data_IF_444669451306
#
_entry.id   IF_444669451306
#
_cell.length_a   1.000
_cell.length_b   1.000
_cell.length_c   1.000
_cell.angle_alpha   90.00
_cell.angle_beta   90.00
_cell.angle_gamma   90.00
#
_symmetry.space_group_name_H-M   'P 1'
#
loop_
_entity.id
_entity.type
_entity.pdbx_description
1 polymer ?
#
# COMPACT_ATOMS: atom_id res chain seq x y z
N UNK A 1 2.07 -35.43 1.96
CA UNK A 1 3.41 -35.84 0.52
C UNK A 1 4.18 -37.10 1.40
N UNK A 2 4.21 -37.98 0.18
CA UNK A 2 5.28 -38.90 1.14
C UNK A 2 6.31 -39.34 -0.38
N UNK A 3 7.60 -39.84 0.14
CA UNK A 3 8.56 -40.13 -0.34
C UNK A 3 8.94 -41.79 -0.31
N UNK A 4 8.77 -42.70 -0.96
CA UNK A 4 9.50 -43.81 -0.48
C UNK A 4 8.44 -44.73 0.74
N UNK A 5 7.57 -44.36 0.88
CA UNK A 5 6.15 -44.71 1.95
C UNK A 5 6.70 -44.15 3.08
N UNK A 6 7.53 -42.74 3.01
CA UNK A 6 7.57 -42.08 4.27
C UNK A 6 6.98 -40.49 4.33
N UNK A 7 6.43 -40.16 5.36
CA UNK A 7 5.80 -38.97 5.14
C UNK A 7 6.75 -37.94 5.46
N UNK A 8 6.89 -36.68 4.54
CA UNK A 8 7.82 -35.94 4.12
C UNK A 8 7.21 -35.26 5.17
N UNK A 9 8.10 -34.46 5.87
CA UNK A 9 8.09 -33.24 6.93
C UNK A 9 9.19 -31.80 6.16
N UNK A 10 8.62 -30.83 6.45
CA UNK A 10 9.66 -29.22 6.35
C UNK A 10 10.59 -30.20 7.47
N UNK A 11 12.03 -29.37 6.74
CA UNK A 11 12.72 -29.28 7.83
C UNK A 11 13.05 -28.25 9.22
N UNK A 12 13.08 -29.04 10.40
CA UNK A 12 13.05 -27.72 11.53
C UNK A 12 13.74 -26.72 11.21
N UNK A 13 12.62 -25.65 11.50
CA UNK A 13 12.80 -23.63 11.09
C UNK A 13 12.41 -23.43 9.62
N UNK A 14 12.65 -24.77 8.50
CA UNK A 14 12.17 -23.54 7.51
C UNK A 14 10.60 -23.83 7.44
N UNK A 15 10.31 -22.63 6.46
CA UNK A 15 8.96 -22.28 6.31
C UNK A 15 8.73 -22.12 4.59
N UNK A 16 7.85 -22.08 4.37
CA UNK A 16 6.96 -21.59 2.66
C UNK A 16 6.39 -20.65 2.92
N UNK A 17 6.17 -19.37 2.23
CA UNK A 17 5.92 -18.31 2.07
C UNK A 17 4.82 -19.08 0.96
N UNK A 18 3.55 -18.48 1.15
CA UNK A 18 2.20 -18.71 0.42
C UNK A 18 1.95 -17.42 -0.29
N UNK A 19 1.30 -17.37 -1.15
CA UNK A 19 0.64 -15.66 -1.79
C UNK A 19 -0.36 -16.85 -2.67
N UNK A 20 -1.54 -16.19 -2.28
CA UNK A 20 -2.93 -16.51 -3.06
C UNK A 20 -3.33 -15.30 -3.52
N UNK A 21 -3.53 -15.23 -4.96
CA UNK A 21 -4.52 -13.92 -5.32
C UNK A 21 -5.75 -14.35 -5.50
N UNK A 22 -6.83 -14.24 -4.77
CA UNK A 22 -8.50 -14.07 -5.07
C UNK A 22 -8.82 -12.72 -5.56
N UNK A 23 -10.03 -12.63 -6.40
CA UNK A 23 -10.96 -11.61 -6.62
C UNK A 23 -12.00 -11.48 -5.69
N UNK A 24 -12.40 -10.77 -4.72
CA UNK A 24 -13.61 -10.54 -3.53
C UNK A 24 -14.26 -9.14 -3.88
N UNK A 25 -15.63 -9.59 -3.96
CA UNK A 25 -16.61 -8.62 -3.36
C UNK A 25 -15.93 -7.82 -2.59
N UNK A 26 -16.23 -6.11 -2.73
CA UNK A 26 -15.34 -4.67 -1.57
C UNK A 26 -16.71 -4.42 -0.97
N UNK A 27 -17.25 -5.35 -0.12
CA UNK A 27 -18.51 -4.87 1.15
C UNK A 27 -18.43 -3.49 1.61
N UNK A 28 -16.84 -2.83 2.18
CA UNK A 28 -16.56 -1.39 2.18
C UNK A 28 -15.62 -0.83 1.66
N UNK A 29 -15.75 0.44 1.15
CA UNK A 29 -14.42 0.86 0.59
C UNK A 29 -13.21 1.26 1.77
N UNK A 30 -12.55 0.98 1.15
CA UNK A 30 -11.39 0.93 2.02
C UNK A 30 -10.83 -0.11 2.91
N UNK A 31 -11.64 -0.84 3.48
CA UNK A 31 -11.61 -1.94 4.11
C UNK A 31 -11.21 -3.06 3.90
N UNK A 32 -10.11 -3.76 4.09
CA UNK A 32 -9.41 -5.23 4.13
C UNK A 32 -10.36 -6.31 4.83
N UNK A 33 -10.67 -7.04 3.96
CA UNK A 33 -11.51 -8.31 4.78
C UNK A 33 -10.26 -9.27 5.27
N UNK A 34 -10.81 -9.68 6.34
CA UNK A 34 -9.63 -10.46 7.52
C UNK A 34 -10.17 -11.79 6.81
N UNK A 35 -8.85 -12.82 6.59
CA UNK A 35 -9.29 -14.26 6.34
C UNK A 35 -8.26 -14.44 7.36
N UNK A 36 -9.28 -15.63 8.20
CA UNK A 36 -8.29 -16.57 9.04
C UNK A 36 -7.23 -17.85 7.89
N UNK A 37 -6.22 -17.94 8.35
CA UNK A 37 -5.73 -19.55 7.93
C UNK A 37 -5.99 -20.72 8.98
N UNK A 38 -6.31 -21.51 8.50
CA UNK A 38 -6.61 -23.01 9.27
C UNK A 38 -5.66 -24.41 8.73
N UNK A 39 -4.76 -25.09 9.43
CA UNK A 39 -4.52 -26.38 9.16
C UNK A 39 -5.71 -27.53 9.50
N UNK A 40 -6.25 -28.38 8.87
CA UNK A 40 -6.77 -29.62 9.36
C UNK A 40 -5.85 -30.56 9.86
N UNK A 41 -6.18 -30.78 10.92
CA UNK A 41 -6.09 -31.55 12.13
C UNK A 41 -6.57 -33.40 11.31
N UNK A 42 -5.57 -34.13 10.78
CA UNK A 42 -6.25 -34.63 10.41
C UNK A 42 -6.38 -36.30 11.05
N UNK A 43 -6.07 -35.99 12.78
CA UNK A 43 -6.41 -37.68 12.96
C UNK A 43 -7.63 -36.72 13.64
N UNK A 44 -8.03 -35.90 14.30
CA UNK A 44 -9.14 -35.50 14.97
C UNK A 44 -10.41 -35.13 14.03
N UNK A 45 -10.10 -34.80 12.63
CA UNK A 45 -10.75 -34.76 11.80
C UNK A 45 -11.47 -32.79 11.61
N UNK A 46 -10.80 -32.30 12.51
CA UNK A 46 -10.71 -30.53 12.99
C UNK A 46 -9.93 -29.66 12.10
N UNK A 47 -10.16 -28.30 11.05
CA UNK A 47 -9.53 -27.09 11.41
C UNK A 47 -9.28 -26.27 12.49
N UNK A 48 -7.97 -25.98 12.82
CA UNK A 48 -7.11 -26.29 13.74
C UNK A 48 -6.66 -24.49 13.04
N UNK A 49 -7.29 -23.57 14.16
CA UNK A 49 -6.90 -22.07 13.57
C UNK A 49 -5.30 -21.93 14.03
N UNK A 50 -5.17 -21.17 13.16
CA UNK A 50 -3.37 -20.95 13.26
C UNK A 50 -3.32 -19.46 13.48
N UNK A 51 -3.70 -18.26 12.21
CA UNK A 51 -3.63 -17.06 12.85
C UNK A 51 -4.75 -16.18 11.58
N UNK A 52 -4.86 -14.41 11.51
CA UNK A 52 -5.18 -13.94 10.67
C UNK A 52 -4.09 -14.38 9.38
N UNK A 53 -4.76 -13.91 8.02
CA UNK A 53 -3.79 -13.98 7.05
C UNK A 53 -3.13 -12.04 6.85
N UNK A 54 -2.14 -11.85 5.84
CA UNK A 54 -2.08 -10.50 5.64
C UNK A 54 -2.36 -10.54 4.01
N UNK A 55 -3.29 -9.61 4.12
CA UNK A 55 -4.34 -9.45 3.37
C UNK A 55 -3.71 -8.22 2.31
N UNK A 56 -3.38 -8.02 1.08
CA UNK A 56 -3.49 -6.67 0.56
C UNK A 56 -4.17 -6.39 -0.68
N UNK A 57 -4.38 -5.17 -0.89
CA UNK A 57 -5.30 -4.63 -2.29
C UNK A 57 -4.37 -4.67 -3.63
N UNK A 58 -4.41 -5.29 -4.52
CA UNK A 58 -3.71 -5.22 -6.07
C UNK A 58 -4.62 -4.03 -6.48
N UNK A 59 -3.36 -2.95 -6.87
CA UNK A 59 -3.72 -1.70 -7.49
C UNK A 59 -4.11 -2.03 -9.23
N UNK A 60 -5.34 -2.29 -8.83
CA UNK A 60 -6.31 -2.98 -10.08
C UNK A 60 -7.58 -1.98 -9.28
N UNK A 61 -8.11 -1.23 -10.60
CA UNK A 61 -9.45 -0.98 -10.09
C UNK A 61 -10.62 -1.62 -10.28
N UNK A 62 -11.69 -1.89 -9.77
CA UNK A 62 -12.57 -2.67 -9.42
C UNK A 62 -13.08 -3.19 -10.66
N UNK A 63 -13.21 -4.33 -11.11
CA UNK A 63 -13.32 -4.91 -12.37
C UNK A 63 -15.11 -5.05 -12.72
N UNK A 64 -15.38 -5.19 -13.87
CA UNK A 64 -16.83 -5.31 -13.84
C UNK A 64 -18.01 -4.04 -13.50
N UNK A 65 -17.74 -3.09 -13.46
CA UNK A 65 -18.17 -1.53 -13.27
C UNK A 65 -18.75 -1.29 -14.16
N UNK A 66 -20.03 -0.62 -14.11
CA UNK A 66 -20.08 0.63 -15.19
C UNK A 66 -19.42 1.92 -14.98
N UNK A 67 -18.70 2.39 -16.19
CA UNK A 67 -18.03 3.79 -16.41
C UNK A 67 -18.50 4.87 -15.09
N UNK A 68 -19.81 5.38 -15.12
CA UNK A 68 -20.68 5.91 -14.04
C UNK A 68 -20.72 5.27 -12.58
N UNK A 69 -20.41 4.26 -12.38
CA UNK A 69 -20.48 3.78 -10.95
C UNK A 69 -19.59 4.47 -10.02
N UNK A 70 -20.27 5.06 -8.82
CA UNK A 70 -19.81 5.91 -7.63
C UNK A 70 -18.29 5.33 -7.41
N UNK A 71 -18.25 4.16 -7.15
CA UNK A 71 -16.58 3.40 -6.50
C UNK A 71 -15.65 4.48 -7.42
N UNK A 72 -15.99 4.80 -9.05
CA UNK A 72 -14.54 5.36 -9.23
C UNK A 72 -14.28 6.57 -9.42
N UNK A 73 -15.48 7.36 -9.14
CA UNK A 73 -15.58 8.52 -8.14
C UNK A 73 -14.89 8.81 -6.70
N UNK A 74 -14.69 7.71 -5.89
CA UNK A 74 -14.27 7.50 -4.85
C UNK A 74 -12.82 7.37 -4.78
N UNK A 75 -12.63 6.46 -5.79
CA UNK A 75 -11.23 6.28 -6.06
C UNK A 75 -10.38 7.73 -6.55
N UNK A 76 -10.98 8.44 -7.61
CA UNK A 76 -10.69 9.77 -8.19
C UNK A 76 -10.55 10.39 -7.08
N UNK A 77 -11.69 10.74 -6.27
CA UNK A 77 -11.14 11.86 -4.97
C UNK A 77 -10.17 11.36 -4.17
N UNK A 78 -10.04 9.83 -3.76
CA UNK A 78 -8.91 9.65 -3.03
C UNK A 78 -7.48 9.96 -3.81
N UNK A 79 -7.29 9.91 -5.01
CA UNK A 79 -6.00 10.16 -5.78
C UNK A 79 -5.96 11.45 -5.82
N UNK A 80 -6.89 12.15 -5.67
CA UNK A 80 -6.97 14.11 -6.20
C UNK A 80 -6.58 14.73 -4.59
N UNK A 81 -6.98 14.10 -3.93
CA UNK A 81 -6.95 14.81 -2.58
C UNK A 81 -4.85 14.45 -1.94
N UNK A 82 -4.50 13.36 -2.50
CA UNK A 82 -3.41 13.28 -2.38
C UNK A 82 -2.54 14.13 -2.99
N UNK A 83 -2.76 14.01 -4.66
CA UNK A 83 -2.20 15.20 -5.39
C UNK A 83 -2.06 16.67 -5.06
N UNK A 84 -3.63 17.08 -4.41
CA UNK A 84 -3.90 18.36 -4.02
C UNK A 84 -2.58 18.63 -2.64
N UNK A 85 -2.68 17.71 -1.98
CA UNK A 85 -2.02 18.10 -0.45
C UNK A 85 -0.38 18.37 -1.25
N UNK A 86 -0.05 17.23 -1.77
CA UNK A 86 1.46 17.26 -2.68
C UNK A 86 1.24 18.89 -3.02
N UNK A 87 0.80 18.99 -3.77
CA UNK A 87 0.69 20.25 -4.57
C UNK A 87 0.31 21.70 -3.89
N UNK A 88 -0.39 21.65 -2.79
CA UNK A 88 -0.46 22.61 -1.56
C UNK A 88 1.15 22.76 -1.11
N UNK A 89 1.82 21.48 -1.04
CA UNK A 89 3.09 22.11 -0.75
C UNK A 89 4.45 22.49 -1.67
N UNK A 90 4.37 22.04 -2.97
CA UNK A 90 5.06 22.76 -3.88
C UNK A 90 4.58 24.05 -4.37
N UNK A 91 3.46 24.45 -4.16
CA UNK A 91 3.09 25.64 -4.51
C UNK A 91 3.49 27.10 -3.54
N UNK A 92 3.38 26.57 -2.48
CA UNK A 92 3.76 27.38 -0.92
C UNK A 92 5.46 26.65 -0.92
N UNK A 93 6.78 27.58 -1.01
CA UNK A 93 8.38 26.50 -0.85
C UNK A 93 8.71 27.80 0.59
N UNK A 94 9.61 26.99 1.05
CA UNK A 94 10.10 27.47 2.19
C UNK A 94 10.74 28.70 1.46
N UNK A 95 10.64 29.98 2.15
CA UNK A 95 11.67 30.98 2.15
C UNK A 95 12.87 30.86 2.66
N UNK A 96 13.69 31.35 1.66
CA UNK A 96 15.10 31.55 2.06
C UNK A 96 15.57 32.09 3.07
N UNK A 97 16.18 31.33 3.92
CA UNK A 97 16.91 31.96 5.53
C UNK A 97 18.07 32.83 4.94
N UNK A 98 18.01 33.92 5.62
CA UNK A 98 19.15 34.71 5.66
C UNK A 98 20.25 34.20 6.40
N UNK A 99 21.08 34.54 5.75
CA UNK A 99 22.82 34.31 6.30
C UNK A 99 23.76 34.91 7.74
N UNK A 100 23.75 34.30 8.94
CA UNK A 100 24.35 34.70 9.79
C UNK A 100 25.27 35.39 9.68
N UNK A 101 26.03 36.40 10.34
CA UNK A 101 26.95 37.05 10.27
C UNK A 101 28.19 36.49 11.16
N UNK A 102 29.57 35.95 10.50
CA UNK A 102 30.28 35.38 11.52
C UNK A 102 31.08 36.58 11.86
N UNK A 103 31.69 36.71 13.03
CA UNK A 103 33.09 37.74 13.64
C UNK A 103 34.06 37.03 13.67
N UNK A 104 35.31 37.68 13.21
CA UNK A 104 37.12 37.20 12.90
C UNK A 104 37.29 37.13 14.19
N UNK A 105 37.75 35.71 14.37
CA UNK A 105 38.37 35.56 15.80
C UNK A 105 39.39 36.27 16.46
N UNK A 106 40.68 36.87 15.37
CA UNK A 106 41.52 37.74 15.79
C UNK A 106 42.51 37.11 15.90
N UNK A 107 42.64 35.67 15.85
CA UNK A 107 44.12 35.02 16.44
C UNK A 107 44.34 33.73 14.84
N UNK A 108 43.50 34.08 13.79
CA UNK A 108 44.01 33.03 12.71
C UNK A 108 44.13 34.45 11.44
N UNK A 109 44.82 33.83 9.99
CA UNK A 109 45.28 34.66 8.93
C UNK A 109 44.04 34.92 8.42
N UNK A 110 43.94 36.03 7.89
CA UNK A 110 42.90 36.35 6.81
C UNK A 110 43.58 37.14 5.89
N UNK A 111 42.62 36.74 4.66
CA UNK A 111 42.89 37.12 3.31
C UNK A 111 41.99 38.42 2.84
N UNK A 112 42.14 39.38 2.08
CA UNK A 112 41.16 40.27 1.57
C UNK A 112 40.85 39.46 0.26
N UNK A 113 40.12 39.10 0.27
CA UNK A 113 39.82 39.25 -1.39
C UNK A 113 38.21 39.89 -1.76
N UNK A 114 38.65 40.64 -2.39
CA UNK A 114 37.22 41.73 -3.15
C UNK A 114 36.75 41.07 -4.22
N UNK A 115 36.22 40.32 -4.32
CA UNK A 115 35.07 39.54 -5.42
C UNK A 115 34.94 40.69 -6.60
N UNK A 116 33.94 41.73 -5.79
CA UNK A 116 33.03 42.65 -6.48
C UNK A 116 33.96 43.98 -7.20
N UNK A 117 34.89 44.05 -7.28
CA UNK A 117 36.12 44.53 -7.94
C UNK A 117 36.78 43.85 -8.80
N UNK A 118 36.95 44.83 -10.01
CA UNK A 118 37.17 43.57 -11.80
C UNK A 118 38.84 43.61 -11.29
N UNK A 119 39.01 43.41 -10.55
CA UNK A 119 40.84 43.38 -9.94
C UNK A 119 41.22 41.97 -10.24
N UNK A 120 40.04 41.18 -9.78
CA UNK A 120 40.34 39.64 -9.42
C UNK A 120 38.82 38.70 -10.20
N UNK A 121 39.04 37.90 -11.06
CA UNK A 121 38.25 37.37 -11.48
C UNK A 121 37.98 35.84 -10.98
N UNK A 122 36.52 36.18 -10.92
CA UNK A 122 35.99 34.41 -10.12
C UNK A 122 36.10 33.39 -11.32
N UNK A 123 36.68 32.13 -11.24
CA UNK A 123 36.49 30.90 -12.04
C UNK A 123 35.06 30.75 -12.75
N UNK A 124 34.78 30.35 -13.89
CA UNK A 124 33.70 30.04 -13.99
C UNK A 124 32.93 28.91 -13.88
N UNK A 125 33.63 27.63 -13.53
CA UNK A 125 33.64 26.46 -12.68
C UNK A 125 33.31 26.71 -10.91
N UNK A 126 33.12 28.38 -10.67
CA UNK A 126 32.98 28.31 -9.17
C UNK A 126 32.01 27.90 -9.11
N UNK A 127 31.02 27.77 -7.44
CA UNK A 127 29.57 27.03 -7.28
C UNK A 127 28.90 28.47 -6.70
N UNK A 128 29.54 29.64 -6.25
CA UNK A 128 29.02 31.09 -5.93
C UNK A 128 29.01 31.98 -7.15
N UNK A 129 28.17 32.37 -7.54
CA UNK A 129 26.78 33.64 -8.44
C UNK A 129 27.92 35.25 -7.28
N UNK A 130 27.75 36.27 -8.60
CA UNK A 130 28.03 37.92 -7.61
C UNK A 130 26.60 37.55 -6.64
N UNK A 131 25.59 37.26 -6.67
CA UNK A 131 24.53 37.42 -6.24
C UNK A 131 24.98 37.21 -4.30
N UNK A 132 25.34 35.84 -4.50
CA UNK A 132 25.51 34.70 -3.58
C UNK A 132 26.92 35.60 -2.63
N UNK A 133 27.74 36.13 -2.87
CA UNK A 133 28.68 36.82 -2.44
C UNK A 133 28.02 37.85 -1.77
N UNK A 134 27.31 38.62 -2.32
CA UNK A 134 26.73 39.76 -1.82
C UNK A 134 25.74 39.50 -0.39
N UNK A 135 25.41 38.17 -0.35
CA UNK A 135 24.63 37.65 0.59
C UNK A 135 25.53 37.13 1.42
N UNK A 136 26.99 36.70 1.37
CA UNK A 136 27.98 36.77 2.32
C UNK A 136 28.39 37.88 2.97
N UNK A 137 27.79 39.02 2.88
CA UNK A 137 28.18 40.60 3.36
C UNK A 137 28.97 41.00 2.91
N UNK A 138 28.83 42.47 2.44
CA UNK A 138 29.61 43.19 1.79
C UNK A 138 30.79 43.57 3.15
N UNK A 139 32.13 43.54 1.96
CA UNK A 139 33.29 43.70 2.91
C UNK A 139 33.82 42.36 3.98
N UNK A 140 33.30 41.15 3.31
CA UNK A 140 33.60 39.96 4.40
C UNK A 140 35.13 39.76 3.79
N UNK A 141 36.14 39.79 4.77
CA UNK A 141 37.13 39.16 4.90
C UNK A 141 37.43 37.80 4.89
N UNK A 142 38.48 36.80 4.40
CA UNK A 142 38.50 35.31 4.32
C UNK A 142 39.33 34.96 5.46
N UNK A 143 38.83 34.22 6.50
CA UNK A 143 39.28 33.83 7.35
C UNK A 143 39.82 32.09 7.18
N UNK A 144 41.15 32.03 7.08
CA UNK A 144 41.73 30.62 6.52
C UNK A 144 41.73 29.98 8.22
N UNK A 145 40.98 28.90 7.38
CA UNK A 145 40.73 27.39 8.50
C UNK A 145 41.77 26.48 8.94
N UNK A 146 41.78 26.56 10.08
CA UNK A 146 43.13 25.52 10.28
C UNK A 146 42.84 24.11 9.64
N UNK A 147 42.26 23.73 8.85
CA UNK A 147 41.83 22.38 8.13
C UNK A 147 42.31 22.60 6.89
N UNK A 148 43.32 24.19 6.59
CA UNK A 148 43.57 24.19 5.28
C UNK A 148 45.10 23.60 5.47
N UNK A 149 45.60 22.91 6.43
CA UNK A 149 46.66 22.80 6.44
C UNK A 149 48.23 23.66 6.64
N UNK A 150 49.33 23.68 6.69
CA UNK A 150 50.23 24.15 6.50
C UNK A 150 50.30 25.17 5.59
N UNK A 151 50.30 26.49 5.44
CA UNK A 151 49.67 27.23 4.45
C UNK A 151 51.38 27.97 4.18
N UNK A 152 51.60 28.07 2.41
CA UNK A 152 53.02 28.39 2.15
C UNK A 152 52.95 29.93 1.80
N UNK A 153 53.31 30.35 2.93
CA UNK A 153 53.58 32.17 3.23
C UNK A 153 54.26 32.61 1.80
N UNK A 154 54.52 31.69 0.72
CA UNK A 154 54.81 32.47 -0.61
C UNK A 154 54.02 33.11 -0.88
N UNK A 155 53.01 32.02 -1.17
CA UNK A 155 51.21 32.60 -1.66
C UNK A 155 50.69 33.77 -1.50
N UNK A 156 50.86 34.19 -0.57
CA UNK A 156 51.28 35.91 -0.40
C UNK A 156 51.82 36.90 -0.88
N UNK A 157 52.51 36.40 -1.11
CA UNK A 157 53.85 37.83 -2.49
C UNK A 157 53.48 37.19 -3.91
N UNK A 158 52.66 36.60 -4.38
CA UNK A 158 52.08 36.33 -5.51
C UNK A 158 50.63 37.64 -5.95
N UNK A 159 50.53 37.64 -7.21
CA UNK A 159 49.54 38.46 -7.86
C UNK A 159 48.43 37.25 -8.37
N UNK A 160 47.58 37.09 -7.62
CA UNK A 160 46.65 36.05 -8.16
C UNK A 160 45.65 36.54 -9.34
N UNK A 161 45.35 35.96 -10.57
CA UNK A 161 45.04 36.35 -11.30
C UNK A 161 43.29 35.78 -11.36
N UNK A 162 43.18 34.28 -10.83
CA UNK A 162 42.08 34.32 -11.09
C UNK A 162 41.64 33.74 -9.43
N UNK A 163 40.13 33.41 -9.30
CA UNK A 163 39.79 32.36 -7.92
C UNK A 163 38.89 31.65 -8.21
N UNK A 164 38.67 30.54 -7.69
CA UNK A 164 37.90 29.61 -7.83
C UNK A 164 37.34 29.51 -6.34
N UNK A 165 36.03 29.45 -6.06
CA UNK A 165 35.15 28.90 -4.76
C UNK A 165 34.34 27.69 -4.97
N UNK A 166 34.68 26.60 -4.36
CA UNK A 166 33.93 25.66 -4.31
C UNK A 166 33.45 25.87 -2.76
N UNK A 167 32.03 25.62 -2.52
CA UNK A 167 31.06 25.74 -1.77
C UNK A 167 31.36 23.56 -0.51
N UNK A 168 31.81 24.21 0.64
CA UNK A 168 31.80 23.10 1.52
C UNK A 168 30.59 23.32 2.05
N UNK A 169 29.80 22.63 3.30
CA UNK A 169 29.14 22.86 4.39
C UNK A 169 28.87 23.85 5.18
N UNK A 170 27.96 24.52 5.41
CA UNK A 170 27.83 25.90 6.36
C UNK A 170 28.26 27.07 5.01
N UNK A 171 28.95 27.73 6.10
CA UNK A 171 29.95 28.71 5.45
C UNK A 171 31.14 28.88 5.22
N UNK A 172 31.57 27.46 4.73
CA UNK A 172 32.57 27.18 4.60
C UNK A 172 33.53 26.92 3.25
N UNK A 173 34.04 27.29 2.38
CA UNK A 173 34.40 27.59 1.25
C UNK A 173 36.27 26.42 0.88
N UNK A 174 36.21 26.02 0.44
CA UNK A 174 37.79 25.68 -0.71
C UNK A 174 37.88 26.89 -1.95
N UNK A 175 38.74 27.82 -1.31
CA UNK A 175 39.45 28.77 -1.97
C UNK A 175 40.55 28.27 -3.06
N UNK A 176 40.73 28.61 -4.00
CA UNK A 176 41.70 27.93 -4.93
C UNK A 176 42.28 29.60 -5.92
N UNK A 177 43.26 29.86 -5.05
CA UNK A 177 43.88 31.08 -5.57
C UNK A 177 44.96 30.37 -6.84
N UNK A 178 44.66 31.48 -8.19
CA UNK A 178 45.10 30.68 -9.73
C UNK A 178 46.24 32.27 -10.22
N UNK A 179 47.12 31.60 -10.62
CA UNK A 179 47.84 31.88 -11.51
C UNK A 179 48.66 31.69 -12.71
N UNK A 180 49.08 31.79 -13.70
CA UNK A 180 49.78 30.47 -14.61
C UNK A 180 50.73 29.98 -14.35
N UNK A 181 51.50 29.91 -13.06
CA UNK A 181 52.69 28.99 -12.63
C UNK A 181 51.98 28.21 -11.70
N UNK A 182 51.38 29.03 -10.60
CA UNK A 182 51.15 28.36 -9.08
C UNK A 182 49.47 28.30 -9.04
N UNK A 183 49.38 26.81 -8.07
CA UNK A 183 47.76 27.32 -7.26
C UNK A 183 48.00 27.27 -5.70
N UNK A 184 47.32 27.68 -5.42
CA UNK A 184 46.84 27.56 -3.66
C UNK A 184 45.72 27.46 -3.43
N UNK A 185 45.62 26.27 -2.71
CA UNK A 185 44.43 26.34 -2.10
C UNK A 185 43.79 26.32 -0.65
N UNK A 186 42.94 26.86 -0.31
CA UNK A 186 42.93 27.18 1.10
C UNK A 186 41.28 26.94 1.44
N UNK A 187 40.96 26.48 2.91
CA UNK A 187 39.35 26.25 3.37
C UNK A 187 39.60 27.61 4.29
N UNK A 188 38.57 28.06 3.39
CA UNK A 188 38.30 29.35 4.13
C UNK A 188 36.87 29.76 4.58
N UNK A 189 36.45 30.75 5.50
CA UNK A 189 35.02 31.25 6.17
C UNK A 189 35.42 32.79 6.02
N UNK A 190 33.97 33.32 5.18
CA UNK A 190 33.96 35.03 5.39
C UNK A 190 33.62 35.35 6.88
N UNK A 191 34.51 36.36 6.79
CA UNK A 191 34.08 36.96 8.73
C UNK A 191 34.42 38.60 8.59
N UNK A 192 33.63 39.40 9.49
CA UNK A 192 33.87 40.69 9.44
C UNK A 192 34.39 41.16 10.82
N UNK A 193 35.01 42.30 10.55
CA UNK A 193 35.60 42.95 11.67
C UNK A 193 34.79 44.31 12.03
N UNK A 194 35.16 45.09 13.18
CA UNK A 194 34.44 45.89 13.86
C UNK A 194 32.99 46.33 13.57
N UNK A 195 33.02 47.08 13.10
CA UNK A 195 31.45 48.61 12.62
C UNK A 195 30.95 47.47 11.39
N UNK A 196 31.71 46.94 10.20
CA UNK A 196 30.91 46.18 9.67
C UNK A 196 30.46 44.77 10.30
N UNK A 197 31.24 44.07 11.26
CA UNK A 197 30.15 42.93 12.03
C UNK A 197 29.06 43.67 12.83
N UNK A 198 28.51 44.83 13.33
CA UNK A 198 27.69 45.36 14.08
C UNK A 198 26.79 45.52 13.03
N UNK A 199 26.91 46.17 12.09
CA UNK A 199 25.99 46.43 10.44
C UNK A 199 25.47 45.35 9.96
N UNK A 200 26.40 44.50 9.90
CA UNK A 200 25.91 43.15 9.12
C UNK A 200 24.72 42.36 10.16
N UNK A 201 24.85 42.21 11.32
CA UNK A 201 24.39 41.82 12.59
C UNK A 201 22.80 42.69 12.71
N UNK A 202 23.10 43.94 12.29
CA UNK A 202 21.72 44.52 12.40
C UNK A 202 20.51 44.64 11.36
N UNK A 203 21.62 44.23 10.27
CA UNK A 203 20.96 44.08 8.95
C UNK A 203 20.29 42.24 9.00
N UNK A 204 20.82 41.21 9.52
CA UNK A 204 20.90 39.86 10.04
C UNK A 204 19.69 39.94 10.60
N UNK A 205 19.53 40.41 11.83
CA UNK A 205 18.16 40.73 13.10
C UNK A 205 16.88 41.22 11.76
N UNK A 206 17.25 42.17 11.23
CA UNK A 206 15.84 42.85 10.55
C UNK A 206 15.17 41.57 9.50
N UNK A 207 16.43 40.95 8.56
CA UNK A 207 16.02 40.08 7.70
C UNK A 207 15.57 38.60 8.19
N UNK A 208 16.04 38.28 9.27
CA UNK A 208 15.46 37.11 10.37
C UNK A 208 14.03 37.59 10.52
N UNK A 209 14.07 38.50 11.00
CA UNK A 209 12.76 38.81 11.78
C UNK A 209 11.48 38.77 10.40
N UNK A 210 11.62 39.47 9.35
CA UNK A 210 11.18 39.37 8.18
C UNK A 210 10.95 37.99 7.36
N UNK A 211 11.81 37.12 7.74
CA UNK A 211 11.90 35.68 7.76
C UNK A 211 10.99 34.80 8.60
N UNK A 212 11.12 35.05 9.76
CA UNK A 212 10.36 34.43 10.67
C UNK A 212 9.07 34.56 10.82
N UNK A 213 8.51 36.12 10.29
CA UNK A 213 6.84 36.57 9.52
C UNK A 213 6.44 35.55 8.45
N UNK A 214 7.35 35.51 7.25
CA UNK A 214 6.95 35.03 6.45
C UNK A 214 6.52 33.44 6.50
N UNK A 215 7.81 33.04 7.22
CA UNK A 215 7.21 31.77 8.29
C UNK A 215 5.84 31.05 8.53
N UNK A 216 5.41 32.26 9.07
CA UNK A 216 4.57 32.42 10.29
C UNK A 216 3.38 32.19 9.66
N UNK A 217 3.21 33.66 8.22
CA UNK A 217 2.12 33.82 7.33
C UNK A 217 2.11 32.45 6.57
N UNK A 218 3.66 32.04 5.73
CA UNK A 218 3.41 30.69 5.03
C UNK A 218 2.49 29.42 5.95
N UNK A 219 3.13 29.10 7.29
CA UNK A 219 2.36 28.17 7.98
C UNK A 219 0.69 28.38 8.21
N UNK A 220 0.20 29.58 8.81
CA UNK A 220 -1.06 29.58 8.63
C UNK A 220 -1.84 29.43 7.56
N UNK A 221 -1.08 30.05 5.97
CA UNK A 221 -1.55 29.68 4.99
C UNK A 221 -1.84 28.24 5.10
N UNK A 222 -1.01 27.35 4.94
CA UNK A 222 -0.95 25.70 4.90
C UNK A 222 -1.98 25.40 5.71
N UNK A 223 -1.76 25.74 7.09
CA UNK A 223 -3.05 24.65 8.10
C UNK A 223 -3.87 24.97 7.45
N UNK A 224 -5.01 26.58 7.20
CA UNK A 224 -6.01 26.99 6.68
C UNK A 224 -6.93 26.20 4.69
N UNK A 225 -5.48 26.04 3.97
CA UNK A 225 -5.83 25.47 2.94
C UNK A 225 -6.19 23.89 2.97
N UNK A 226 -5.07 23.66 4.33
CA UNK A 226 -5.05 22.01 4.50
C UNK A 226 -6.64 21.78 4.81
N UNK A 227 -6.73 22.43 6.18
CA UNK A 227 -8.26 22.43 6.51
C UNK A 227 -9.29 22.16 5.34
N UNK A 228 -9.72 23.31 4.44
CA UNK A 228 -10.52 23.35 3.45
C UNK A 228 -10.38 21.94 2.65
N UNK A 229 -9.04 21.61 2.40
CA UNK A 229 -9.00 20.28 1.48
C UNK A 229 -9.69 19.30 2.14
N UNK A 230 -9.69 19.00 3.05
CA UNK A 230 -10.02 18.17 4.76
C UNK A 230 -11.44 18.20 4.22
N UNK A 231 -12.37 19.22 4.85
CA UNK A 231 -13.65 19.53 4.68
C UNK A 231 -14.32 18.97 3.12
N UNK A 232 -13.78 19.21 2.17
CA UNK A 232 -14.36 19.38 0.92
C UNK A 232 -13.99 17.50 0.74
N UNK A 233 -12.68 17.43 0.84
CA UNK A 233 -12.22 15.77 0.93
C UNK A 233 -13.61 14.77 2.27
N UNK A 234 -13.89 15.46 2.98
CA UNK A 234 -14.77 14.39 3.34
C UNK A 234 -16.35 14.44 3.11
N UNK A 235 -17.07 16.13 3.10
CA UNK A 235 -17.62 16.33 2.61
C UNK A 235 -18.33 15.41 0.91
N UNK A 236 -17.22 15.44 0.27
CA UNK A 236 -17.64 14.48 -1.09
C UNK A 236 -17.38 13.37 -0.80
N UNK A 237 -16.44 13.10 0.19
CA UNK A 237 -16.70 11.21 0.40
C UNK A 237 -18.14 10.64 1.27
N UNK A 238 -18.53 11.25 2.03
CA UNK A 238 -19.25 11.38 2.86
C UNK A 238 -20.67 11.08 1.46
N UNK A 239 -20.87 12.05 0.42
CA UNK A 239 -21.61 11.80 -0.55
C UNK A 239 -21.96 11.12 -1.67
N UNK A 240 -20.51 10.43 -2.07
CA UNK A 240 -20.35 8.72 -2.25
C UNK A 240 -21.01 8.07 -1.31
N UNK A 241 -19.92 7.92 -0.64
CA UNK A 241 -20.71 7.06 0.10
C UNK A 241 -21.89 6.66 0.27
N UNK A 242 -23.02 7.57 0.74
CA UNK A 242 -24.27 7.59 0.89
C UNK A 242 -24.98 7.41 -0.72
N UNK A 243 -23.99 7.62 -1.67
CA UNK A 243 -25.04 6.71 -2.93
C UNK A 243 -24.37 5.44 -3.33
N UNK A 244 -23.25 4.90 -2.95
CA UNK A 244 -23.21 3.64 -2.52
C UNK A 244 -24.20 2.88 -2.03
N UNK A 245 -24.70 3.18 -0.54
CA UNK A 245 -25.48 2.78 0.07
C UNK A 245 -27.05 2.25 -0.72
N UNK A 246 -26.82 3.33 -1.41
CA UNK A 246 -28.48 2.96 -2.30
C UNK A 246 -28.14 2.65 -3.32
N UNK A 247 -27.25 1.49 -3.74
CA UNK A 247 -27.16 0.57 -5.01
C UNK A 247 -27.77 -0.26 -4.65
N UNK A 248 -28.94 -1.19 -5.62
CA UNK A 248 -29.24 -2.79 -5.14
C UNK A 248 -28.40 -3.44 -4.41
N UNK A 249 -28.86 -4.44 -3.07
CA UNK A 249 -27.77 -5.77 -2.92
C UNK A 249 -27.70 -6.48 -3.55
N UNK A 250 -28.68 -6.40 -4.66
CA UNK A 250 -28.29 -7.83 -6.19
C UNK A 250 -27.98 -7.31 -6.89
N UNK A 251 -27.23 -5.97 -6.99
CA UNK A 251 -26.19 -5.32 -8.18
C UNK A 251 -24.72 -5.95 -8.21
N UNK A 252 -24.24 -5.70 -8.54
CA UNK A 252 -23.01 -5.99 -9.71
C UNK A 252 -21.96 -5.04 -8.45
N UNK A 253 -21.69 -5.62 -7.38
CA UNK A 253 -20.58 -5.52 -6.90
C UNK A 253 -19.29 -5.53 -6.89
N UNK A 254 -18.50 -3.80 -6.97
CA UNK A 254 -17.00 -4.02 -7.32
C UNK A 254 -16.62 -5.09 -6.79
N UNK A 255 -15.54 -5.57 -7.43
CA UNK A 255 -14.57 -7.18 -7.04
C UNK A 255 -13.16 -5.92 -7.10
N UNK A 256 -12.44 -6.13 -6.22
CA UNK A 256 -10.80 -6.24 -6.17
C UNK A 256 -10.36 -7.48 -6.13
N UNK A 257 -8.63 -7.14 -6.78
CA UNK A 257 -7.52 -8.61 -7.04
C UNK A 257 -7.13 -8.03 -4.95
N UNK A 258 -7.49 -9.38 -4.31
CA UNK A 258 -6.97 -9.21 -2.74
C UNK A 258 -5.69 -10.45 -3.15
N UNK A 259 -4.27 -10.09 -2.80
CA UNK A 259 -3.14 -11.01 -2.32
C UNK A 259 -3.35 -11.14 -0.86
N UNK A 260 -3.40 -12.27 -0.49
CA UNK A 260 -2.76 -13.30 0.79
C UNK A 260 -1.95 -13.74 1.20
N UNK A 261 -0.93 -13.29 1.92
CA UNK A 261 0.05 -13.85 1.75
C UNK A 261 0.29 -14.59 3.55
N UNK A 262 0.64 -15.64 3.79
CA UNK A 262 0.50 -16.10 5.12
C UNK A 262 2.38 -17.45 4.84
N UNK A 263 2.61 -17.45 5.91
CA UNK A 263 3.45 -18.40 6.57
C UNK A 263 3.48 -20.03 6.54
N UNK A 264 3.57 -21.17 6.15
CA UNK A 264 3.11 -22.74 6.21
C UNK A 264 4.28 -23.09 7.21
N UNK A 265 4.30 -24.16 7.72
CA UNK A 265 5.68 -24.59 9.03
C UNK A 265 5.34 -25.95 8.74
N UNK A 266 4.85 -26.63 7.92
CA UNK A 266 4.32 -28.24 7.76
C UNK A 266 3.15 -28.22 6.16
N UNK A 267 3.15 -29.44 6.07
CA UNK A 267 2.94 -29.88 4.94
C UNK A 267 1.51 -30.70 5.69
N UNK A 268 0.21 -30.61 4.84
CA UNK A 268 -0.49 -30.85 4.77
C UNK A 268 -2.20 -30.11 4.42
N UNK A 269 -3.36 -30.16 4.58
CA UNK A 269 -4.03 -29.32 3.83
C UNK A 269 -4.11 -28.23 4.86
N UNK A 270 -4.58 -26.98 4.22
CA UNK A 270 -4.79 -25.88 4.79
C UNK A 270 -5.41 -24.82 4.20
N UNK A 271 -6.02 -24.15 4.85
CA UNK A 271 -7.62 -23.20 4.36
C UNK A 271 -7.59 -21.57 4.40
N UNK A 272 -7.61 -20.88 3.55
CA UNK A 272 -7.68 -19.65 3.77
C UNK A 272 -9.27 -18.97 3.71
N UNK A 273 -9.64 -18.53 4.42
CA UNK A 273 -11.44 -18.59 4.68
C UNK A 273 -11.82 -17.36 5.64
N UNK A 274 -12.90 -16.78 5.28
CA UNK A 274 -13.88 -16.13 6.09
C UNK A 274 -14.14 -17.07 6.70
N UNK A 275 -14.65 -17.69 7.82
CA UNK A 275 -15.69 -18.78 8.45
C UNK A 275 -16.86 -17.96 8.89
N UNK A 276 -18.04 -18.43 7.64
CA UNK A 276 -18.97 -18.29 7.91
C UNK A 276 -19.87 -19.31 8.81
N UNK A 277 -20.27 -18.91 10.29
CA UNK A 277 -21.64 -19.64 11.05
C UNK A 277 -22.65 -20.13 9.91
N UNK A 278 -23.02 -21.67 9.56
CA UNK A 278 -24.14 -21.71 9.43
C UNK A 278 -25.05 -21.68 10.29
N UNK A 279 -25.97 -20.07 10.17
CA UNK A 279 -27.68 -19.94 11.10
C UNK A 279 -28.46 -21.32 10.78
N UNK A 280 -28.33 -22.08 9.93
CA UNK A 280 -29.31 -22.32 8.93
C UNK A 280 -29.47 -24.10 10.10
N UNK A 281 -30.77 -24.36 11.11
CA UNK A 281 -30.72 -25.65 11.38
C UNK A 281 -30.64 -26.72 10.42
N UNK A 282 -29.56 -27.61 11.09
CA UNK A 282 -29.34 -29.05 10.39
C UNK A 282 -30.49 -30.20 10.07
N UNK A 283 -31.18 -30.60 9.24
CA UNK A 283 -31.84 -31.17 8.97
C UNK A 283 -31.53 -32.93 8.67
N UNK A 284 -31.78 -33.77 9.53
CA UNK A 284 -31.17 -35.17 8.48
C UNK A 284 -31.89 -35.68 7.57
N UNK A 285 -31.19 -35.81 6.65
CA UNK A 285 -31.55 -36.05 4.82
C UNK A 285 -31.83 -37.72 4.61
N UNK A 286 -32.50 -37.90 3.56
CA UNK A 286 -32.21 -39.33 3.05
C UNK A 286 -32.29 -38.81 1.51
N UNK A 287 -31.37 -39.56 0.36
CA UNK A 287 -31.07 -39.62 -0.64
C UNK A 287 -31.84 -40.62 -1.51
N UNK A 288 -32.75 -40.69 -2.32
CA UNK A 288 -32.94 -41.97 -3.26
C UNK A 288 -33.27 -41.29 -4.42
N UNK A 289 -33.15 -42.58 -5.21
CA UNK A 289 -33.45 -41.93 -6.90
C UNK A 289 -34.95 -42.44 -7.25
N UNK A 290 -35.42 -41.77 -8.07
CA UNK A 290 -36.80 -41.64 -8.44
C UNK A 290 -37.69 -43.33 -8.18
N UNK A 291 -36.82 -44.18 -7.87
CA UNK A 291 -37.26 -45.51 -7.78
C UNK A 291 -37.45 -45.72 -6.33
N UNK A 292 -37.08 -44.85 -5.82
CA UNK A 292 -36.73 -45.23 -4.57
C UNK A 292 -35.84 -46.20 -3.71
N UNK A 293 -34.85 -45.97 -4.59
CA UNK A 293 -32.83 -46.52 -4.32
C UNK A 293 -32.21 -45.56 -3.37
N UNK A 294 -32.02 -45.93 -2.44
CA UNK A 294 -31.18 -44.94 -1.50
C UNK A 294 -29.56 -44.95 -2.03
N UNK A 295 -28.97 -43.46 -1.99
CA UNK A 295 -27.70 -43.23 -1.98
C UNK A 295 -26.91 -43.26 -0.34
N UNK A 296 -26.36 -44.64 -0.47
CA UNK A 296 -25.23 -44.78 0.61
C UNK A 296 -23.97 -44.81 0.22
N UNK A 297 -23.00 -44.47 1.36
CA UNK A 297 -21.70 -43.54 1.12
C UNK A 297 -20.81 -43.32 0.14
N UNK A 298 -21.93 -42.07 -0.60
CA UNK A 298 -21.39 -41.70 -2.26
C UNK A 298 -21.19 -40.43 -1.94
N UNK A 299 -20.20 -39.82 -2.71
CA UNK A 299 -19.61 -38.14 -2.49
C UNK A 299 -21.32 -37.54 -3.35
N UNK A 300 -21.40 -36.43 -2.99
CA UNK A 300 -22.43 -35.65 -2.65
C UNK A 300 -21.85 -34.26 -2.84
N UNK A 301 -22.52 -33.23 -3.59
CA UNK A 301 -22.31 -32.09 -3.83
C UNK A 301 -23.19 -30.82 -4.11
N UNK A 302 -23.25 -29.96 -3.24
CA UNK A 302 -24.27 -29.24 -2.91
C UNK A 302 -23.64 -27.26 -3.46
N UNK A 303 -24.42 -26.67 -4.31
CA UNK A 303 -24.16 -25.60 -4.68
C UNK A 303 -25.36 -25.16 -4.34
N UNK A 304 -24.97 -23.35 -3.30
CA UNK A 304 -26.03 -22.61 -3.10
C UNK A 304 -25.67 -21.54 -4.01
N UNK A 305 -27.00 -21.02 -4.44
CA UNK A 305 -27.42 -19.94 -5.70
C UNK A 305 -27.22 -19.05 -5.16
N UNK A 306 -26.20 -17.84 -5.50
CA UNK A 306 -25.67 -16.71 -5.12
C UNK A 306 -24.37 -16.68 -4.04
N UNK A 307 -24.19 -18.00 -3.87
CA UNK A 307 -22.87 -18.60 -2.98
C UNK A 307 -21.65 -18.82 -4.03
N UNK A 308 -20.35 -18.23 -4.43
CA UNK A 308 -19.32 -18.86 -4.57
C UNK A 308 -18.53 -20.04 -4.03
N UNK A 309 -19.49 -21.31 -3.98
CA UNK A 309 -19.38 -22.23 -2.55
C UNK A 309 -19.30 -23.37 -3.32
N UNK A 310 -19.10 -24.74 -3.41
CA UNK A 310 -19.06 -26.08 -3.18
C UNK A 310 -18.85 -26.54 -2.10
N UNK A 311 -20.09 -26.91 -1.50
CA UNK A 311 -20.20 -28.31 -0.12
C UNK A 311 -20.24 -29.67 -1.04
N UNK A 312 -18.96 -30.19 -0.46
CA UNK A 312 -18.63 -31.60 -0.37
C UNK A 312 -19.22 -32.51 0.74
N UNK A 313 -20.43 -33.50 0.54
CA UNK A 313 -20.20 -34.53 1.63
C UNK A 313 -20.62 -35.77 1.42
N UNK A 314 -20.76 -36.80 2.02
CA UNK A 314 -20.93 -38.14 1.89
C UNK A 314 -22.51 -38.27 2.27
N UNK A 315 -23.11 -38.55 1.11
CA UNK A 315 -24.41 -39.36 0.90
C UNK A 315 -24.79 -40.21 1.73
N UNK A 316 -25.41 -40.35 3.17
CA UNK A 316 -25.81 -41.45 3.51
C UNK A 316 -26.87 -41.15 4.50
N UNK A 317 -27.78 -42.22 4.64
CA UNK A 317 -29.07 -42.48 4.99
C UNK A 317 -28.96 -41.28 6.93
N UNK A 318 -29.45 -40.17 7.10
CA UNK A 318 -29.55 -39.08 8.36
C UNK A 318 -28.54 -38.56 8.31
N UNK A 319 -27.69 -38.50 7.07
CA UNK A 319 -26.64 -37.01 6.85
C UNK A 319 -27.32 -35.64 7.13
N UNK A 320 -26.70 -35.05 7.84
CA UNK A 320 -27.34 -33.54 8.35
C UNK A 320 -27.00 -32.69 7.88
N UNK A 321 -27.93 -31.77 6.96
CA UNK A 321 -28.11 -31.08 6.08
C UNK A 321 -28.27 -29.49 6.50
N UNK A 322 -27.95 -28.50 6.30
CA UNK A 322 -28.25 -27.14 6.80
C UNK A 322 -28.96 -26.94 4.80
N UNK A 323 -30.20 -27.66 4.95
CA UNK A 323 -30.99 -26.88 3.84
C UNK A 323 -32.04 -25.96 4.15
N UNK A 324 -32.00 -24.35 3.83
CA UNK A 324 -32.90 -23.18 3.82
C UNK A 324 -33.61 -23.83 2.60
N UNK A 325 -34.79 -23.77 2.50
CA UNK A 325 -36.13 -24.14 1.68
C UNK A 325 -36.12 -22.71 1.10
N UNK A 326 -35.57 -21.53 1.55
CA UNK A 326 -35.73 -20.68 1.20
C UNK A 326 -34.77 -19.83 -0.10
N UNK A 327 -33.59 -20.95 0.11
CA UNK A 327 -32.34 -20.19 -0.90
C UNK A 327 -32.44 -21.26 -1.95
N UNK A 328 -32.28 -20.74 -3.08
CA UNK A 328 -31.86 -21.79 -4.37
C UNK A 328 -31.08 -22.75 -3.91
N UNK A 329 -30.80 -23.70 -4.11
CA UNK A 329 -29.81 -25.01 -4.43
C UNK A 329 -29.56 -26.14 -5.31
N UNK A 330 -28.57 -26.51 -5.96
CA UNK A 330 -28.50 -27.38 -6.72
C UNK A 330 -27.76 -28.61 -5.87
N UNK A 331 -28.16 -29.75 -6.17
CA UNK A 331 -27.56 -31.03 -5.52
C UNK A 331 -27.42 -32.32 -5.77
N UNK A 332 -25.93 -32.78 -6.29
CA UNK A 332 -26.10 -33.73 -7.15
C UNK A 332 -24.73 -34.65 -6.39
N UNK A 333 -25.19 -36.59 -6.87
CA UNK A 333 -24.49 -37.24 -6.17
C UNK A 333 -24.04 -38.08 -7.83
N UNK A 334 -22.56 -38.73 -7.38
CA UNK A 334 -22.04 -39.49 -8.41
C UNK A 334 -21.97 -40.53 -7.92
N UNK A 335 -22.86 -41.19 -8.85
CA UNK A 335 -22.87 -42.77 -8.89
C UNK A 335 -22.11 -43.69 -9.33
N UNK A 336 -21.59 -45.29 -8.98
CA UNK A 336 -20.44 -46.03 -8.91
C UNK A 336 -20.68 -46.29 -10.50
N UNK A 337 -21.44 -45.86 -11.32
CA UNK A 337 -21.52 -45.93 -12.85
C UNK A 337 -21.00 -44.71 -13.42
N UNK A 338 -20.65 -43.67 -12.65
CA UNK A 338 -20.55 -42.34 -13.35
C UNK A 338 -21.25 -41.60 -13.38
N UNK A 339 -22.64 -41.66 -12.86
CA UNK A 339 -23.65 -41.08 -13.28
C UNK A 339 -24.19 -40.21 -12.09
N UNK A 340 -24.20 -38.57 -13.08
CA UNK A 340 -24.75 -37.95 -12.13
C UNK A 340 -26.20 -37.59 -11.85
N UNK A 341 -26.47 -37.94 -10.68
CA UNK A 341 -28.07 -37.90 -9.79
C UNK A 341 -28.59 -36.69 -9.42
N UNK A 342 -29.57 -35.97 -9.75
CA UNK A 342 -29.35 -34.38 -9.47
C UNK A 342 -30.42 -33.73 -8.52
N UNK A 343 -31.03 -32.78 -8.20
CA UNK A 343 -32.00 -32.30 -7.60
C UNK A 343 -32.59 -30.72 -7.16
N UNK A 344 -33.04 -29.83 -7.59
CA UNK A 344 -33.05 -28.62 -7.64
C UNK A 344 -33.78 -28.43 -6.07
N UNK A 345 -32.75 -27.07 -5.25
CA UNK A 345 -34.21 -27.07 -4.34
C UNK A 345 -35.88 -26.53 -4.29
N UNK A 346 -36.17 -26.32 -5.40
CA UNK A 346 -37.52 -26.17 -6.35
C UNK A 346 -38.40 -27.26 -6.12
N UNK A 347 -37.89 -28.78 -6.40
CA UNK A 347 -38.52 -29.54 -6.41
C UNK A 347 -38.79 -30.78 -4.92
N UNK A 348 -37.92 -29.85 -4.22
CA UNK A 348 -38.02 -30.98 -2.49
C UNK A 348 -39.41 -30.16 -1.86
N UNK A 349 -40.17 -31.38 -1.52
CA UNK A 349 -41.45 -31.17 -0.77
C UNK A 349 -41.26 -30.82 0.57
N UNK A 350 -41.55 -29.89 1.52
CA UNK A 350 -41.25 -29.55 2.51
C UNK A 350 -41.93 -30.56 3.52
N UNK A 351 -41.15 -31.17 4.19
CA UNK A 351 -40.90 -32.17 5.30
C UNK A 351 -42.74 -32.21 6.09
N UNK A 352 -43.63 -32.99 6.49
CA UNK A 352 -44.68 -32.99 7.32
C UNK A 352 -43.73 -33.20 8.88
N UNK A 353 -44.60 -32.30 9.50
CA UNK A 353 -43.89 -32.22 10.75
C UNK A 353 -43.75 -33.72 11.52
N UNK A 354 -44.23 -34.81 11.40
CA UNK A 354 -44.64 -36.36 11.36
C UNK A 354 -42.89 -36.86 11.70
N UNK A 355 -42.18 -36.28 10.21
CA UNK A 355 -41.05 -37.53 9.78
C UNK A 355 -39.47 -36.92 10.49
N UNK A 356 -39.33 -37.44 11.14
CA UNK A 356 -37.60 -37.22 11.59
C UNK A 356 -36.68 -36.82 10.51
N UNK A 357 -37.22 -37.35 9.56
CA UNK A 357 -35.72 -37.40 8.03
C UNK A 357 -36.72 -36.23 6.86
N UNK A 358 -35.86 -35.60 6.02
CA UNK A 358 -35.93 -35.11 4.81
C UNK A 358 -36.28 -35.97 3.45
N UNK A 359 -36.88 -36.33 3.26
CA UNK A 359 -36.35 -37.05 1.50
C UNK A 359 -36.32 -36.38 0.39
N UNK A 360 -34.73 -35.92 -0.03
CA UNK A 360 -34.20 -35.89 -1.31
C UNK A 360 -34.12 -36.87 -2.82
N UNK A 361 -35.33 -37.04 -3.30
CA UNK A 361 -35.73 -37.40 -4.55
C UNK A 361 -34.44 -36.60 -5.98
N UNK A 362 -33.26 -37.53 -6.38
CA UNK A 362 -33.03 -37.28 -6.98
C UNK A 362 -33.03 -37.81 -8.42
N UNK A 363 -33.30 -37.10 -9.78
CA UNK A 363 -33.31 -37.38 -10.67
C UNK A 363 -32.18 -37.72 -11.53
N UNK A 364 -31.95 -39.38 -12.14
CA UNK A 364 -30.92 -39.90 -12.91
C UNK A 364 -30.88 -38.34 -14.29
N UNK A 365 -29.67 -38.00 -14.42
CA UNK A 365 -29.17 -37.31 -15.53
C UNK A 365 -28.80 -38.26 -16.92
N UNK A 366 -29.19 -38.05 -17.78
CA UNK A 366 -29.45 -38.33 -19.06
C UNK A 366 -27.61 -39.02 -19.63
N UNK A 367 -27.86 -40.19 -19.98
CA UNK A 367 -26.34 -40.93 -20.15
C UNK A 367 -26.02 -41.18 -22.23
N UNK A 368 -24.79 -41.24 -22.91
CA UNK A 368 -24.15 -40.97 -21.94
C UNK A 368 -23.68 -39.25 -21.56
N UNK A 369 -22.69 -38.64 -20.83
CA UNK A 369 -22.31 -37.25 -20.52
C UNK A 369 -21.06 -37.59 -20.69
N UNK A 370 -20.21 -37.24 -22.34
CA UNK A 370 -19.15 -37.41 -22.35
C UNK A 370 -18.62 -35.81 -22.63
N UNK A 371 -19.12 -35.21 -22.54
CA UNK A 371 -18.24 -33.42 -22.16
C UNK A 371 -18.60 -32.42 -20.98
N UNK A 372 -17.37 -32.09 -20.99
CA UNK A 372 -17.91 -30.74 -19.87
C UNK A 372 -19.02 -29.93 -20.56
N UNK A 373 -19.33 -30.25 -21.39
CA UNK A 373 -20.56 -29.12 -21.63
C UNK A 373 -21.81 -29.68 -20.99
N UNK A 374 -22.09 -31.10 -21.89
CA UNK A 374 -23.31 -31.96 -21.01
C UNK A 374 -23.02 -31.47 -19.45
N UNK A 375 -22.41 -31.64 -18.51
CA UNK A 375 -22.39 -31.65 -17.45
C UNK A 375 -22.76 -30.13 -17.10
N UNK A 376 -22.65 -28.93 -17.46
CA UNK A 376 -22.59 -27.53 -17.67
C UNK A 376 -23.90 -27.39 -17.73
N UNK A 377 -24.61 -27.69 -18.62
CA UNK A 377 -25.87 -28.08 -18.94
C UNK A 377 -26.75 -28.11 -18.18
N UNK A 378 -27.01 -29.74 -17.93
CA UNK A 378 -27.44 -30.60 -16.57
C UNK A 378 -27.63 -29.88 -15.39
N UNK A 379 -26.20 -29.23 -14.78
CA UNK A 379 -25.98 -28.47 -13.57
C UNK A 379 -26.14 -27.04 -13.83
N UNK A 380 -26.69 -26.49 -14.77
CA UNK A 380 -27.03 -25.09 -14.78
C UNK A 380 -28.19 -24.71 -13.87
N UNK A 381 -28.42 -23.48 -13.55
CA UNK A 381 -28.69 -22.86 -12.39
C UNK A 381 -30.14 -21.68 -12.76
#
# INVERSE_FOLDING_TARGET
AEQNGERLRLAPGKAIQVELVSEVPVAAFGELPQYAVYQLDSAAHRWVYHRIDLAEWLDAPAAGLPADHPYYALNELEERYERDLESLTADNPLPTAPVPPTRASGNRPTIELNFLTEDLALAPDSDLSAEDLQRLHQNAIWEILPESGEVDERAFNVTWEQVRLRALTGQRYELTLMHALNEETLIVRPVLLGDDYNRALAAYESEKAAYDSAIAEREALLAYQRENLRDEYQANRARLMAALQQLPEDGPQPRRKLVHRFVINAFGYWSCAIPHTLDTPMVPVNYTDEAGHTFEDQIAYMVPKGQNTLLRFVATPGAKLALTLNDPYLLWVVDEDARIAYTHSQEIQPSTATESYQDLVLVRGPNPMDTEADVRELLSF
#
